data_IF_658675382606
#
_entry.id   IF_658675382606
#
_cell.length_a   1.000
_cell.length_b   1.000
_cell.length_c   1.000
_cell.angle_alpha   90.00
_cell.angle_beta   90.00
_cell.angle_gamma   90.00
#
_symmetry.space_group_name_H-M   'P 1'
#
loop_
_entity.id
_entity.type
_entity.pdbx_description
1 polymer ?
#
# COMPACT_ATOMS: atom_id res chain seq x y z
N UNK A 1 8.52 13.27 19.22
CA UNK A 1 6.89 12.20 18.91
C UNK A 1 7.48 11.16 17.99
N UNK A 2 7.25 9.74 18.03
CA UNK A 2 7.36 8.90 17.45
C UNK A 2 6.73 8.60 16.90
N UNK A 3 6.06 8.40 15.44
CA UNK A 3 4.46 8.22 15.30
C UNK A 3 4.88 6.44 15.34
N UNK A 4 3.66 6.18 15.87
CA UNK A 4 3.89 4.37 15.84
C UNK A 4 4.03 4.11 14.19
N UNK A 5 5.28 3.24 14.38
CA UNK A 5 4.58 2.45 12.82
C UNK A 5 3.54 1.61 13.01
N UNK A 6 2.19 1.37 11.65
CA UNK A 6 1.10 0.48 11.96
C UNK A 6 2.00 -0.79 12.19
N UNK A 7 1.45 -1.39 13.10
CA UNK A 7 2.12 -2.75 13.54
C UNK A 7 0.96 -3.87 12.56
N UNK A 8 1.38 -3.71 11.49
CA UNK A 8 0.88 -4.45 10.25
C UNK A 8 1.33 -6.21 10.63
N UNK A 9 0.34 -7.03 11.13
CA UNK A 9 0.20 -8.25 11.60
C UNK A 9 0.33 -9.31 10.31
N UNK A 10 1.19 -10.08 11.14
CA UNK A 10 1.98 -11.40 9.83
C UNK A 10 0.82 -12.41 9.15
N UNK A 11 -0.59 -11.95 10.31
CA UNK A 11 -1.48 -12.88 9.13
C UNK A 11 -2.67 -12.14 8.80
N UNK A 12 -2.81 -11.90 7.22
CA UNK A 12 -3.90 -11.20 6.95
C UNK A 12 -5.05 -11.83 6.58
N UNK A 13 -6.15 -11.16 7.20
CA UNK A 13 -7.63 -11.44 6.52
C UNK A 13 -7.56 -11.04 5.37
N UNK A 14 -7.77 -11.13 4.30
CA UNK A 14 -8.07 -10.19 2.67
C UNK A 14 -9.41 -10.63 2.61
N UNK A 15 -10.04 -9.16 3.10
CA UNK A 15 -10.90 -8.59 3.23
C UNK A 15 -11.64 -7.94 1.78
N UNK A 16 -10.65 -7.74 0.76
CA UNK A 16 -10.85 -7.58 -0.80
C UNK A 16 -9.42 -8.03 -1.59
N UNK A 17 -9.43 -8.47 -2.69
CA UNK A 17 -8.41 -8.38 -3.69
C UNK A 17 -8.34 -7.74 -4.91
N UNK A 18 -7.46 -7.51 -5.62
CA UNK A 18 -6.91 -6.50 -6.86
C UNK A 18 -6.59 -7.57 -8.14
N UNK A 19 -7.13 -7.63 -8.95
CA UNK A 19 -5.96 -8.15 -9.94
C UNK A 19 -4.85 -7.46 -10.86
N UNK A 20 -4.13 -8.01 -11.61
CA UNK A 20 -2.78 -7.33 -11.97
C UNK A 20 -3.42 -6.44 -13.06
N UNK A 21 -2.71 -5.36 -13.22
CA UNK A 21 -3.27 -4.47 -14.07
C UNK A 21 -3.78 -3.60 -13.35
N UNK A 22 -4.97 -3.94 -12.40
CA UNK A 22 -6.11 -2.60 -11.66
C UNK A 22 -5.08 -1.53 -11.12
N UNK A 23 -5.98 -0.52 -11.62
CA UNK A 23 -5.29 1.31 -11.31
C UNK A 23 -5.76 0.91 -9.49
N UNK A 24 -4.99 1.47 -8.76
CA UNK A 24 -4.72 1.52 -7.30
C UNK A 24 -4.49 3.51 -7.33
N UNK A 25 -4.66 3.73 -5.72
CA UNK A 25 -4.09 5.09 -5.52
C UNK A 25 -3.39 4.62 -4.17
N UNK A 26 -2.30 5.22 -4.03
CA UNK A 26 -1.80 5.10 -2.77
C UNK A 26 -1.96 6.45 -2.03
N UNK A 27 -2.25 5.71 -0.73
CA UNK A 27 -2.55 6.31 -0.14
C UNK A 27 -2.15 7.12 1.67
N UNK A 28 -1.28 5.84 1.43
CA UNK A 28 -0.43 5.86 2.64
C UNK A 28 1.10 5.01 2.82
N UNK A 29 1.78 5.10 3.32
CA UNK A 29 2.95 3.72 3.59
C UNK A 29 3.58 4.20 5.12
N UNK A 30 3.92 2.36 4.91
CA UNK A 30 4.66 1.81 6.64
C UNK A 30 5.43 0.68 6.44
N UNK A 31 6.17 0.79 7.52
CA UNK A 31 7.25 -0.15 7.24
C UNK A 31 6.44 -1.61 8.53
N UNK A 32 6.55 -2.67 8.30
CA UNK A 32 6.54 -3.64 9.01
C UNK A 32 7.69 -3.91 10.33
N UNK A 33 7.02 -4.51 11.16
CA UNK A 33 8.58 -4.94 12.18
C UNK A 33 9.57 -5.86 11.41
N UNK A 34 9.35 -6.22 10.41
CA UNK A 34 10.60 -7.12 9.78
C UNK A 34 11.51 -6.04 8.68
N UNK A 35 11.07 -4.48 8.84
CA UNK A 35 11.54 -3.74 7.96
C UNK A 35 10.63 -4.09 6.57
N UNK A 36 9.62 -4.46 6.02
CA UNK A 36 8.98 -4.70 5.11
C UNK A 36 8.20 -3.57 4.76
N UNK A 37 8.01 -2.74 3.64
CA UNK A 37 7.69 -1.83 3.00
C UNK A 37 6.47 -2.28 2.53
N UNK A 38 5.56 -1.77 3.23
CA UNK A 38 4.13 -1.72 2.84
C UNK A 38 2.86 -0.55 2.42
N UNK A 39 2.44 -0.80 1.55
CA UNK A 39 1.34 0.79 1.14
C UNK A 39 0.03 0.82 1.09
N UNK A 40 -0.26 1.67 1.26
CA UNK A 40 -1.82 1.53 1.79
C UNK A 40 -2.51 1.96 0.62
N UNK A 41 -3.57 1.11 0.45
CA UNK A 41 -4.43 1.63 -1.32
C UNK A 41 -5.96 1.58 -1.16
N UNK A 42 -6.16 2.29 -1.82
CA UNK A 42 -7.14 2.13 -2.49
C UNK A 42 -7.78 2.37 -3.77
N UNK A 43 -8.71 0.94 -4.12
CA UNK A 43 -8.99 0.59 -4.94
C UNK A 43 -10.54 1.79 -5.73
N UNK A 44 -10.17 2.39 -6.56
CA UNK A 44 -11.00 3.43 -7.32
C UNK A 44 -12.56 2.83 -7.26
N UNK A 45 -12.28 1.97 -8.20
CA UNK A 45 -13.78 1.04 -8.61
C UNK A 45 -14.73 0.66 -7.68
N UNK A 46 -13.67 0.25 -6.60
CA UNK A 46 -14.81 -0.31 -5.27
C UNK A 46 -14.48 0.07 -3.92
N UNK A 47 -14.06 1.43 -3.99
CA UNK A 47 -13.41 2.57 -2.03
C UNK A 47 -13.14 1.04 -1.46
N UNK A 48 -12.69 0.26 -1.74
CA UNK A 48 -11.83 -0.95 -0.68
C UNK A 48 -10.86 -0.07 -0.61
N UNK A 49 -10.24 0.02 0.88
CA UNK A 49 -8.84 0.07 1.38
C UNK A 49 -8.29 -1.08 1.99
N UNK A 50 -7.32 -1.22 1.30
CA UNK A 50 -6.05 -2.04 2.47
C UNK A 50 -4.40 -2.15 2.23
N UNK A 51 -3.67 -2.62 2.69
CA UNK A 51 -2.58 -2.89 2.62
C UNK A 51 -2.27 -4.12 1.81
N UNK A 52 -1.21 -3.55 0.81
CA UNK A 52 -0.50 -4.97 0.25
C UNK A 52 1.18 -4.47 0.02
N UNK A 53 1.85 -5.29 -0.08
CA UNK A 53 3.00 -5.55 -0.03
C UNK A 53 3.81 -4.37 -0.97
N UNK A 54 5.02 -4.07 -0.86
CA UNK A 54 5.24 -2.51 -2.06
C UNK A 54 5.93 -3.31 -3.27
N UNK A 55 6.26 -4.63 -3.25
CA UNK A 55 6.66 -5.55 -4.36
C UNK A 55 5.24 -5.99 -5.01
N UNK A 56 4.14 -5.75 -4.67
CA UNK A 56 2.97 -6.53 -5.11
C UNK A 56 2.36 -5.47 -6.05
N UNK A 57 2.46 -4.23 -5.86
CA UNK A 57 2.17 -2.95 -6.73
C UNK A 57 3.67 -2.23 -7.80
N UNK A 58 3.49 -1.58 -8.60
CA UNK A 58 4.29 -1.06 -9.51
C UNK A 58 3.88 0.24 -8.87
N UNK A 59 4.53 1.18 -8.74
CA UNK A 59 4.39 2.80 -8.37
C UNK A 59 4.95 3.17 -9.18
N UNK A 60 4.49 4.07 -9.95
CA UNK A 60 5.28 5.16 -10.92
C UNK A 60 5.01 6.29 -10.32
N UNK A 61 6.08 6.76 -9.80
CA UNK A 61 6.34 8.37 -9.26
C UNK A 61 6.65 8.76 -10.39
N UNK A 62 5.56 9.63 -10.76
CA UNK A 62 6.01 10.72 -12.16
C UNK A 62 7.06 11.26 -11.60
N UNK A 63 7.86 11.36 -12.50
CA UNK A 63 8.91 12.28 -11.74
C UNK A 63 9.52 13.84 -12.39
N UNK A 64 8.36 14.25 -12.56
CA UNK A 64 7.81 15.74 -13.08
C UNK A 64 7.80 16.83 -11.71
N UNK A 65 8.61 16.47 -10.77
CA UNK A 65 7.85 17.32 -9.39
C UNK A 65 9.28 18.04 -9.56
N UNK A 66 10.21 17.74 -10.20
CA UNK A 66 11.86 18.74 -10.33
C UNK A 66 12.42 19.57 -11.62
N UNK A 67 11.47 19.40 -12.02
CA UNK A 67 11.52 20.56 -13.74
C UNK A 67 11.00 22.00 -13.01
#
# INVERSE_FOLDING_TARGET
>A
MLQQQPSIPDRYDASAYGLVGDAIQVVGQAFSNRCDTWARVEFPDSGHIGWVHSESVLIDYSRDWWD
#
